data_IF_699507596372
#
_entry.id   IF_699507596372
#
_cell.length_a   1.000
_cell.length_b   1.000
_cell.length_c   1.000
_cell.angle_alpha   90.00
_cell.angle_beta   90.00
_cell.angle_gamma   90.00
#
_symmetry.space_group_name_H-M   'P 1'
#
loop_
_entity.id
_entity.type
_entity.pdbx_description
1 polymer ?
#
# COMPACT_ATOMS: atom_id res chain seq x y z
N UNK A 1 6.60 -10.33 11.02
CA UNK A 1 7.88 -11.07 11.19
C UNK A 1 9.13 -9.79 10.87
N UNK A 2 9.69 -10.15 11.94
CA UNK A 2 11.23 -9.49 12.09
C UNK A 2 12.33 -10.02 10.95
N UNK A 3 12.99 -9.68 10.29
CA UNK A 3 13.90 -10.41 9.61
C UNK A 3 15.33 -10.64 10.66
N UNK A 4 16.16 -11.18 10.78
CA UNK A 4 17.06 -11.35 11.69
C UNK A 4 18.36 -10.25 10.82
N UNK A 5 19.30 -9.91 11.19
CA UNK A 5 20.66 -9.01 10.24
C UNK A 5 20.00 -7.87 9.37
N UNK A 6 19.18 -7.49 10.05
CA UNK A 6 18.37 -6.64 9.31
C UNK A 6 17.14 -5.26 9.65
N UNK A 7 18.05 -4.58 10.76
CA UNK A 7 16.95 -3.55 11.78
C UNK A 7 16.71 -2.93 10.69
N UNK A 8 16.73 -2.28 9.69
CA UNK A 8 15.91 -1.43 9.15
C UNK A 8 14.52 -2.14 8.50
N UNK A 9 14.34 -3.61 8.82
CA UNK A 9 13.35 -3.73 8.33
C UNK A 9 12.18 -3.78 9.68
N UNK A 10 12.82 -3.96 10.62
CA UNK A 10 11.90 -3.34 11.73
C UNK A 10 10.85 -2.33 11.97
N UNK A 11 11.23 -1.22 10.95
CA UNK A 11 10.73 0.16 10.83
C UNK A 11 9.94 -0.19 9.42
N UNK A 12 10.31 -0.48 8.88
CA UNK A 12 9.32 -1.07 7.67
C UNK A 12 7.77 -1.25 7.87
N UNK A 13 7.63 -0.37 7.09
CA UNK A 13 5.37 0.01 7.28
C UNK A 13 4.97 -0.94 5.83
N UNK A 14 3.81 -1.23 5.92
CA UNK A 14 3.06 -1.70 5.25
C UNK A 14 1.85 -0.24 5.04
N UNK A 15 1.66 0.54 4.31
CA UNK A 15 0.59 1.72 4.97
C UNK A 15 -0.27 2.23 3.68
N UNK A 16 -1.56 1.57 4.55
CA UNK A 16 -2.99 2.12 3.91
C UNK A 16 -2.96 3.43 3.98
N UNK A 17 -3.34 3.96 2.41
CA UNK A 17 -3.52 5.41 1.92
C UNK A 17 -5.27 5.49 1.62
N UNK A 18 -6.07 5.69 2.31
CA UNK A 18 -7.05 6.00 1.35
C UNK A 18 -8.27 7.11 2.15
N UNK A 19 -8.45 7.96 1.36
CA UNK A 19 -9.20 9.17 1.99
C UNK A 19 -10.81 8.62 2.76
N UNK A 20 -11.45 7.16 2.75
CA UNK A 20 -12.39 6.98 3.42
C UNK A 20 -11.71 6.30 4.96
N UNK A 21 -11.79 7.05 6.09
CA UNK A 21 -11.26 6.41 7.04
C UNK A 21 -11.46 5.19 7.45
N UNK A 22 -12.64 5.24 7.58
CA UNK A 22 -13.46 4.03 8.22
C UNK A 22 -12.51 2.67 7.37
N UNK A 23 -13.04 2.56 6.03
CA UNK A 23 -12.29 1.81 5.10
C UNK A 23 -11.02 0.96 5.54
N UNK A 24 -9.99 2.37 5.32
CA UNK A 24 -8.81 2.71 5.21
C UNK A 24 -8.02 1.95 6.56
N UNK A 25 -9.02 2.57 7.87
CA UNK A 25 -8.70 2.04 9.61
C UNK A 25 -8.79 0.32 9.10
N UNK A 26 -10.26 0.18 8.92
CA UNK A 26 -10.62 -1.68 8.65
C UNK A 26 -9.47 -2.38 7.93
N UNK A 27 -8.68 -1.94 7.17
CA UNK A 27 -7.87 -2.75 6.24
C UNK A 27 -6.59 -2.72 6.62
N UNK A 28 -6.29 -1.40 7.42
CA UNK A 28 -4.89 -1.43 8.14
C UNK A 28 -4.66 -2.48 9.54
N UNK A 29 -5.87 -2.63 10.20
CA UNK A 29 -6.01 -3.37 11.03
C UNK A 29 -6.29 -4.69 11.05
N UNK A 30 -6.88 -5.24 9.53
CA UNK A 30 -6.41 -6.50 8.98
C UNK A 30 -5.51 -6.75 8.78
N UNK A 31 -4.74 -5.94 8.20
CA UNK A 31 -3.12 -6.67 8.32
C UNK A 31 -2.37 -6.75 9.45
N UNK A 32 -2.80 -6.01 10.65
CA UNK A 32 -2.72 -5.77 12.00
C UNK A 32 -2.64 -7.04 12.22
N UNK A 33 -3.81 -7.47 12.27
CA UNK A 33 -4.11 -8.68 12.95
C UNK A 33 -3.62 -9.69 12.41
N UNK A 34 -3.30 -9.73 11.72
CA UNK A 34 -2.20 -10.95 10.92
C UNK A 34 -0.66 -10.35 10.85
N UNK A 35 -0.27 -10.01 11.78
CA UNK A 35 1.00 -9.42 12.22
C UNK A 35 2.12 -8.93 11.08
N UNK A 36 1.38 -7.97 10.32
CA UNK A 36 2.15 -7.05 9.86
C UNK A 36 2.27 -5.94 10.36
N UNK A 37 3.82 -5.26 9.62
CA UNK A 37 3.61 -3.93 10.66
C UNK A 37 2.71 -2.77 9.79
N UNK A 38 1.83 -2.62 10.37
CA UNK A 38 1.05 -1.66 9.16
C UNK A 38 -0.02 -0.71 9.82
N UNK A 39 -0.55 0.61 9.44
CA UNK A 39 -0.97 1.84 9.55
C UNK A 39 -1.80 2.61 8.59
N UNK A 40 -2.09 3.68 9.06
CA UNK A 40 -3.44 3.98 8.06
C UNK A 40 -2.83 5.54 7.94
N UNK A 41 -3.42 6.33 7.05
CA UNK A 41 -2.79 7.53 6.81
C UNK A 41 -4.11 8.35 5.54
N UNK A 42 -4.65 9.60 5.64
CA UNK A 42 -5.48 10.06 4.80
C UNK A 42 -4.89 10.70 3.64
N UNK A 43 -3.48 10.76 4.04
CA UNK A 43 -2.76 12.18 2.85
C UNK A 43 -1.80 11.20 2.56
N UNK A 44 -1.50 11.41 1.01
CA UNK A 44 -0.74 10.87 -0.08
C UNK A 44 0.53 11.25 0.58
N UNK A 45 1.07 12.70 1.35
CA UNK A 45 2.18 13.50 2.01
C UNK A 45 2.92 12.32 2.84
N UNK A 46 2.02 11.96 3.64
CA UNK A 46 2.55 11.15 4.75
C UNK A 46 3.03 9.89 4.51
N UNK A 47 2.54 9.45 3.61
CA UNK A 47 3.30 7.92 2.53
C UNK A 47 4.78 8.67 2.12
N UNK A 48 4.81 9.94 1.33
CA UNK A 48 6.00 10.27 0.66
C UNK A 48 6.83 10.79 1.95
N UNK A 49 6.29 10.89 2.71
CA UNK A 49 7.79 11.18 4.47
C UNK A 49 8.11 9.91 4.72
N UNK A 50 7.09 9.39 4.83
CA UNK A 50 7.70 7.47 4.75
C UNK A 50 8.53 6.77 3.67
N UNK A 51 8.36 6.77 2.74
CA UNK A 51 9.49 6.75 1.59
C UNK A 51 10.89 7.43 1.71
N UNK A 52 10.95 8.44 1.80
CA UNK A 52 11.77 9.60 2.07
C UNK A 52 12.54 9.31 3.11
N UNK A 53 12.32 8.54 4.42
CA UNK A 53 12.72 8.31 5.37
C UNK A 53 13.25 6.48 5.02
N UNK A 54 13.19 5.97 4.09
CA UNK A 54 13.43 4.48 3.86
C UNK A 54 12.77 3.78 4.72
N UNK A 55 11.97 3.94 5.00
CA UNK A 55 10.08 3.03 6.28
C UNK A 55 9.37 2.68 5.57
N UNK A 56 9.51 2.77 4.51
CA UNK A 56 8.03 2.50 3.05
C UNK A 56 8.28 1.04 2.49
N UNK A 57 7.96 0.26 2.98
CA UNK A 57 8.00 -1.10 2.19
C UNK A 57 6.72 -1.37 1.26
N UNK A 58 5.80 -1.20 1.75
CA UNK A 58 4.30 -0.98 1.08
C UNK A 58 3.16 -0.46 0.83
N UNK A 59 2.38 -0.32 0.06
CA UNK A 59 1.45 0.93 0.45
C UNK A 59 0.44 0.11 -0.53
N UNK A 60 -0.74 0.52 0.11
CA UNK A 60 -1.96 0.43 -0.60
C UNK A 60 -2.44 1.47 -0.98
N UNK A 61 -2.84 1.90 -2.16
CA UNK A 61 -3.28 3.71 -2.43
C UNK A 61 -4.43 3.79 -3.12
N UNK A 62 -5.27 4.57 -2.39
CA UNK A 62 -6.32 4.55 -2.89
C UNK A 62 -6.45 6.09 -4.41
N UNK A 63 -7.15 5.64 -5.54
CA UNK A 63 -7.13 6.49 -6.64
C UNK A 63 -7.53 7.62 -5.97
N UNK A 64 -8.54 8.08 -5.28
CA UNK A 64 -9.10 9.18 -5.18
C UNK A 64 -8.35 10.25 -3.68
N UNK A 65 -7.29 10.54 -3.50
CA UNK A 65 -7.35 11.14 -2.07
C UNK A 65 -7.39 12.74 -2.26
N UNK A 66 -7.46 13.01 -0.98
CA UNK A 66 -7.56 14.33 -1.17
C UNK A 66 -6.61 15.46 -1.57
N UNK A 67 -5.05 15.57 -0.83
CA UNK A 67 -4.15 16.24 -1.28
C UNK A 67 -3.70 15.61 -2.62
N UNK A 68 -3.72 14.67 -3.00
CA UNK A 68 -3.17 14.44 -4.44
C UNK A 68 -3.90 12.94 -4.86
N UNK A 69 -3.48 13.21 -6.03
CA UNK A 69 -4.23 11.93 -7.06
C UNK A 69 -3.51 10.55 -6.53
N UNK A 70 -4.34 9.18 -6.29
CA UNK A 70 -3.14 7.94 -6.40
C UNK A 70 -2.13 8.16 -7.10
N UNK A 71 -2.47 8.13 -8.67
CA UNK A 71 -1.47 7.67 -9.63
C UNK A 71 -0.49 8.92 -9.14
N UNK A 72 -0.32 10.34 -8.66
CA UNK A 72 0.72 11.05 -8.79
C UNK A 72 1.51 10.53 -7.48
N UNK A 73 0.84 10.23 -6.29
CA UNK A 73 1.68 9.76 -5.62
C UNK A 73 2.34 8.21 -5.74
N UNK A 74 1.87 7.28 -6.47
CA UNK A 74 2.27 6.08 -6.52
C UNK A 74 3.86 6.22 -7.49
N UNK A 75 3.54 7.34 -8.40
CA UNK A 75 4.40 7.67 -9.10
C UNK A 75 5.70 7.92 -8.51
N UNK A 76 5.36 9.02 -8.07
CA UNK A 76 6.45 9.69 -6.69
C UNK A 76 6.73 8.83 -5.98
N UNK A 77 6.42 8.31 -5.24
CA UNK A 77 6.95 6.79 -4.67
C UNK A 77 7.63 5.98 -5.00
N UNK A 78 7.56 5.84 -5.92
CA UNK A 78 8.45 5.08 -7.02
C UNK A 78 9.86 5.40 -7.37
N UNK A 79 9.25 6.79 -7.88
CA UNK A 79 10.82 7.72 -7.46
C UNK A 79 11.79 7.57 -6.38
N UNK A 80 10.96 7.79 -5.76
CA UNK A 80 11.66 7.67 -3.94
C UNK A 80 12.59 6.42 -3.54
N UNK A 81 11.40 5.40 -3.55
CA UNK A 81 12.10 4.12 -3.52
C UNK A 81 11.43 3.14 -4.40
N UNK A 82 12.31 2.83 -5.50
CA UNK A 82 12.14 1.94 -6.50
C UNK A 82 11.76 0.52 -6.15
N UNK A 83 11.91 0.18 -5.05
CA UNK A 83 11.60 -1.59 -4.82
C UNK A 83 9.59 -1.70 -3.81
N UNK A 84 9.53 -0.14 -3.54
CA UNK A 84 8.33 -0.27 -2.76
C UNK A 84 7.18 -0.85 -3.88
N UNK A 85 6.30 -1.87 -3.04
CA UNK A 85 5.28 -2.49 -3.86
C UNK A 85 4.12 -1.70 -2.83
N UNK A 86 3.50 -1.66 -4.68
CA UNK A 86 2.26 -0.63 -4.36
C UNK A 86 1.16 -1.35 -4.96
N UNK A 87 -0.11 -1.38 -4.39
CA UNK A 87 -1.40 -1.99 -4.90
C UNK A 87 -2.59 -0.80 -4.83
N UNK A 88 -3.02 -0.47 -5.87
CA UNK A 88 -4.64 0.19 -5.95
C UNK A 88 -5.98 -0.01 -5.49
N UNK A 89 -6.52 1.32 -5.09
CA UNK A 89 -7.59 0.76 -4.70
C UNK A 89 -8.92 1.73 -5.27
N UNK A 90 -9.79 1.83 -6.26
CA UNK A 90 -10.87 2.21 -6.65
C UNK A 90 -12.01 2.00 -6.83
N UNK A 91 -12.77 3.36 -6.28
CA UNK A 91 -14.33 3.51 -6.06
C UNK A 91 -15.17 2.90 -7.24
N UNK A 92 -14.44 3.46 -8.18
CA UNK A 92 -15.35 3.42 -9.81
C UNK A 92 -14.17 2.64 -10.77
N UNK A 93 -14.75 1.68 -11.47
CA UNK A 93 -14.01 1.32 -12.79
C UNK A 93 -13.78 2.11 -13.84
N UNK A 94 -12.60 2.35 -14.04
CA UNK A 94 -12.32 3.67 -15.45
C UNK A 94 -10.87 2.72 -15.68
N UNK A 95 -11.13 1.68 -16.86
CA UNK A 95 -10.23 1.48 -17.55
C UNK A 95 -8.61 2.10 -17.99
N UNK A 96 -8.81 3.34 -18.12
CA UNK A 96 -7.73 4.41 -17.94
C UNK A 96 -7.12 4.38 -16.67
N UNK A 97 -7.60 4.54 -15.77
CA UNK A 97 -7.24 4.65 -14.58
C UNK A 97 -6.37 3.29 -14.33
N UNK A 98 -6.95 1.93 -14.26
CA UNK A 98 -6.12 0.75 -14.42
C UNK A 98 -4.89 0.88 -15.03
N UNK A 99 -5.23 0.81 -16.09
CA UNK A 99 -3.74 0.57 -17.42
C UNK A 99 -2.69 1.83 -17.19
N UNK A 100 -3.08 3.10 -16.75
CA UNK A 100 -2.19 4.15 -16.67
C UNK A 100 -1.31 3.34 -14.99
N UNK A 101 -2.21 3.23 -13.85
CA UNK A 101 -1.24 2.15 -12.83
C UNK A 101 -0.72 1.31 -13.13
N UNK A 102 -0.51 0.48 -14.14
CA UNK A 102 0.22 -0.64 -14.66
C UNK A 102 1.08 -0.33 -14.97
N UNK A 103 0.91 0.93 -16.13
CA UNK A 103 2.31 1.47 -16.54
C UNK A 103 2.80 2.20 -15.64
N UNK A 104 2.76 2.28 -14.44
CA UNK A 104 3.93 3.13 -12.93
C UNK A 104 4.19 1.71 -12.68
N UNK A 105 3.85 0.53 -12.27
CA UNK A 105 4.23 -0.52 -12.23
C UNK A 105 3.70 -0.73 -10.99
N UNK A 106 2.23 -0.97 -10.28
CA UNK A 106 1.85 -1.96 -9.20
C UNK A 106 1.49 -3.09 -9.65
N UNK A 107 1.37 -4.07 -8.04
CA UNK A 107 1.29 -5.34 -8.43
C UNK A 107 -0.12 -5.57 -8.25
N UNK A 108 -1.13 -4.61 -8.07
CA UNK A 108 -2.63 -5.16 -8.18
C UNK A 108 -3.23 -3.88 -8.32
N UNK A 109 -4.66 -4.13 -8.59
CA UNK A 109 -5.82 -3.58 -8.68
C UNK A 109 -7.26 -3.57 -8.43
N UNK A 110 -7.69 -3.26 -7.64
CA UNK A 110 -8.99 -3.60 -6.86
C UNK A 110 -9.98 -2.48 -6.63
N UNK A 111 -10.56 -3.26 -7.08
CA UNK A 111 -12.41 -2.11 -7.17
C UNK A 111 -12.63 -2.58 -5.63
N UNK A 112 -13.60 -1.08 -4.73
CA UNK A 112 -14.24 -1.23 -3.70
C UNK A 112 -15.72 -1.90 -4.04
N UNK A 113 -15.69 -2.78 -2.70
CA UNK A 113 -14.96 -3.24 -1.61
C UNK A 113 -13.92 -3.99 -1.80
N UNK A 114 -12.77 -4.15 -1.57
CA UNK A 114 -12.12 -4.73 -1.84
C UNK A 114 -11.99 -6.08 -0.56
N UNK A 115 -11.71 -7.01 -1.59
CA UNK A 115 -11.72 -8.33 -0.55
C UNK A 115 -10.19 -8.16 0.14
N UNK A 116 -9.90 -7.92 1.27
CA UNK A 116 -9.06 -7.58 2.33
C UNK A 116 -8.18 -9.23 2.27
N UNK A 117 -8.68 -10.29 2.24
CA UNK A 117 -8.00 -11.95 2.16
C UNK A 117 -6.93 -11.27 0.78
N UNK A 118 -7.31 -11.20 -0.27
CA UNK A 118 -7.53 -10.87 -1.45
C UNK A 118 -5.98 -10.35 -1.69
N UNK A 119 -6.14 -9.64 -0.84
CA UNK A 119 -5.39 -7.94 -1.19
C UNK A 119 -4.06 -8.30 -0.08
N UNK A 120 -4.24 -9.34 0.92
CA UNK A 120 -3.40 -9.61 1.82
C UNK A 120 -2.38 -11.00 1.11
N UNK A 121 -3.00 -12.03 0.13
CA UNK A 121 -2.28 -12.72 -0.29
C UNK A 121 -0.97 -11.57 -1.23
N UNK A 122 -1.88 -11.11 -1.99
CA UNK A 122 -1.00 -10.13 -2.88
C UNK A 122 0.24 -9.32 -2.23
N UNK A 123 0.40 -8.88 -1.21
CA UNK A 123 1.11 -8.36 0.02
C UNK A 123 2.00 -9.06 0.19
N UNK A 124 1.61 -10.16 1.08
CA UNK A 124 2.47 -11.41 1.56
C UNK A 124 3.96 -12.13 0.42
N UNK A 125 2.53 -12.29 -0.76
CA UNK A 125 3.81 -12.85 -1.60
C UNK A 125 4.72 -11.96 -2.02
N UNK A 126 4.30 -10.37 -1.81
CA UNK A 126 5.62 -9.30 -2.63
C UNK A 126 6.45 -9.37 -1.46
N UNK A 127 6.40 -9.22 0.01
CA UNK A 127 7.24 -9.20 0.76
C UNK A 127 7.89 -10.49 1.22
N UNK A 128 7.25 -11.71 0.57
CA UNK A 128 7.97 -12.83 1.27
C UNK A 128 7.81 -13.43 2.46
N UNK A 129 6.24 -13.34 3.40
CA UNK A 129 6.00 -13.48 4.27
C UNK A 129 4.71 -15.09 4.14
N UNK A 130 5.40 -15.77 4.87
CA UNK A 130 4.48 -17.26 4.74
C UNK A 130 3.35 -17.04 5.57
N UNK A 131 1.93 -16.94 4.84
CA UNK A 131 0.62 -16.82 5.59
C UNK A 131 0.66 -18.10 6.63
N UNK A 132 0.14 -17.70 7.79
CA UNK A 132 -0.38 -18.86 8.51
C UNK A 132 -2.03 -18.88 8.05
N UNK A 133 -2.18 -20.06 8.38
CA UNK A 133 -3.23 -20.87 8.25
C UNK A 133 -4.21 -20.89 9.89
#
# INVERSE_FOLDING_TARGET
>A
MVYPGTPEREDALLLVVDADDEAGRLLAEHFTRRGFRASYTAAGQDALDLAHAGRLRAAIVDVALRDMSGHALVSRLKEIEPRVHVLMTAGDYRPEFEVRARQIGILHYALKPADPDRIEAVVAKALGVVQSR
#
